data_IF_522520556716
#
_entry.id   IF_522520556716
#
_cell.length_a   1.000
_cell.length_b   1.000
_cell.length_c   1.000
_cell.angle_alpha   90.00
_cell.angle_beta   90.00
_cell.angle_gamma   90.00
#
_symmetry.space_group_name_H-M   'P 1'
#
loop_
_entity.id
_entity.type
_entity.pdbx_description
1 polymer ?
#
# COMPACT_ATOMS: atom_id res chain seq x y z
N UNK A 1 12.43 -27.79 59.32
CA UNK A 1 13.72 -27.92 60.07
C UNK A 1 14.82 -27.85 59.10
N UNK A 2 15.97 -27.07 59.58
CA UNK A 2 16.81 -27.20 58.04
C UNK A 2 16.67 -27.10 56.99
N UNK A 3 16.66 -26.09 56.09
CA UNK A 3 18.70 -25.03 56.15
C UNK A 3 19.29 -26.43 55.02
N UNK A 4 20.11 -25.30 54.27
CA UNK A 4 20.31 -24.60 53.73
C UNK A 4 21.72 -24.40 52.85
N UNK A 5 22.18 -24.05 51.40
CA UNK A 5 23.27 -23.42 50.90
C UNK A 5 24.74 -24.11 51.09
N UNK A 6 25.59 -24.03 50.27
CA UNK A 6 26.05 -23.41 49.60
C UNK A 6 27.58 -23.66 48.25
N UNK A 7 27.60 -23.04 47.69
CA UNK A 7 29.30 -22.98 47.11
C UNK A 7 30.21 -23.99 47.25
N UNK A 8 31.13 -24.23 45.91
CA UNK A 8 32.21 -23.46 45.54
C UNK A 8 33.27 -24.13 44.62
N UNK A 9 34.06 -23.77 43.90
CA UNK A 9 34.77 -22.85 42.69
C UNK A 9 35.75 -23.55 42.32
N UNK A 10 36.38 -22.74 41.25
CA UNK A 10 37.31 -22.47 40.42
C UNK A 10 38.08 -23.70 39.48
N UNK A 11 38.61 -23.58 38.70
CA UNK A 11 39.72 -24.47 37.77
C UNK A 11 39.48 -24.58 36.26
N UNK A 12 40.41 -23.62 35.79
CA UNK A 12 40.55 -22.92 34.24
C UNK A 12 41.72 -24.47 33.97
N UNK A 13 42.45 -24.65 32.77
CA UNK A 13 41.62 -24.36 31.55
C UNK A 13 42.29 -25.83 30.13
N UNK A 14 42.59 -25.43 28.99
CA UNK A 14 42.18 -25.91 27.69
C UNK A 14 43.03 -26.82 27.18
N UNK A 15 42.04 -27.73 25.92
CA UNK A 15 43.04 -28.13 25.34
C UNK A 15 41.99 -28.07 23.61
N UNK A 16 42.99 -27.79 22.39
CA UNK A 16 42.52 -27.04 21.54
C UNK A 16 41.90 -27.90 20.22
N UNK A 17 42.22 -27.75 19.42
CA UNK A 17 42.37 -27.80 17.66
C UNK A 17 40.69 -28.72 17.03
N UNK A 18 39.85 -27.88 16.38
CA UNK A 18 39.47 -28.34 14.94
C UNK A 18 38.60 -27.35 14.72
N UNK A 19 39.90 -26.56 13.70
CA UNK A 19 39.71 -25.48 12.77
C UNK A 19 38.97 -26.04 11.62
N UNK A 20 37.21 -25.89 11.22
CA UNK A 20 37.03 -26.84 9.99
C UNK A 20 36.50 -25.34 9.14
N UNK A 21 37.60 -24.43 8.64
CA UNK A 21 37.65 -23.51 7.49
C UNK A 21 36.77 -23.89 6.40
N UNK A 22 34.78 -23.02 7.05
CA UNK A 22 34.06 -23.42 5.71
C UNK A 22 34.60 -22.33 4.66
N UNK A 23 35.41 -22.52 3.95
CA UNK A 23 35.65 -22.05 2.61
C UNK A 23 34.34 -22.28 1.66
N UNK A 24 33.53 -20.90 1.65
CA UNK A 24 32.45 -21.07 0.71
C UNK A 24 32.96 -21.42 -0.77
N UNK A 25 32.92 -21.89 -1.77
CA UNK A 25 33.31 -22.09 -2.83
C UNK A 25 32.14 -22.13 -3.58
N UNK A 26 32.38 -20.55 -3.78
CA UNK A 26 31.24 -20.24 -5.13
C UNK A 26 31.37 -21.34 -6.16
N UNK A 27 30.10 -21.58 -6.98
CA UNK A 27 29.83 -22.33 -7.64
C UNK A 27 30.29 -21.33 -8.84
N UNK A 28 31.66 -21.69 -9.51
CA UNK A 28 31.61 -21.22 -11.09
C UNK A 28 31.07 -21.58 -11.68
N UNK A 29 29.46 -20.75 -12.36
CA UNK A 29 28.88 -20.99 -13.23
C UNK A 29 28.90 -20.43 -14.18
N UNK A 30 30.12 -21.51 -15.33
CA UNK A 30 30.35 -20.78 -16.73
C UNK A 30 28.97 -19.71 -17.35
N UNK A 31 29.56 -18.85 -17.57
CA UNK A 31 28.75 -17.43 -18.19
C UNK A 31 29.42 -17.28 -19.66
N UNK A 32 28.55 -18.75 -20.18
CA UNK A 32 28.77 -18.38 -21.86
C UNK A 32 27.96 -17.46 -22.44
N UNK A 33 28.53 -16.03 -22.65
CA UNK A 33 28.29 -14.59 -23.33
C UNK A 33 27.76 -15.06 -24.36
N UNK A 34 26.49 -14.82 -24.87
CA UNK A 34 25.49 -15.21 -25.87
C UNK A 34 26.32 -13.79 -27.18
N UNK A 35 26.75 -13.92 -28.36
CA UNK A 35 27.75 -13.36 -29.19
C UNK A 35 26.71 -12.00 -29.63
N UNK A 36 26.87 -10.95 -30.32
CA UNK A 36 26.09 -9.98 -30.76
C UNK A 36 25.28 -10.44 -31.43
N UNK A 37 26.18 -11.28 -32.59
CA UNK A 37 25.17 -11.62 -33.83
C UNK A 37 24.22 -12.80 -32.97
N UNK A 38 24.19 -13.38 -32.59
CA UNK A 38 23.15 -14.74 -31.94
C UNK A 38 21.92 -13.66 -31.12
N UNK A 39 22.76 -12.63 -30.56
CA UNK A 39 21.72 -11.83 -29.96
C UNK A 39 20.79 -10.74 -30.69
N UNK A 40 21.36 -10.53 -31.81
CA UNK A 40 20.43 -9.81 -33.06
C UNK A 40 19.60 -10.72 -34.10
N UNK A 41 20.31 -12.58 -33.79
CA UNK A 41 19.25 -13.61 -34.50
C UNK A 41 18.35 -13.39 -33.25
N UNK A 42 18.18 -13.83 -31.52
CA UNK A 42 17.40 -13.54 -31.01
C UNK A 42 15.82 -12.45 -31.11
N UNK A 43 16.66 -11.30 -31.02
CA UNK A 43 15.78 -9.77 -31.37
C UNK A 43 15.21 -10.03 -32.83
N UNK A 44 15.69 -10.36 -34.02
CA UNK A 44 14.84 -10.23 -34.95
C UNK A 44 13.74 -11.96 -35.11
N UNK A 45 14.16 -13.07 -34.49
CA UNK A 45 12.90 -13.85 -34.46
C UNK A 45 11.78 -13.01 -33.53
N UNK A 46 12.02 -12.19 -32.34
CA UNK A 46 11.26 -12.06 -31.05
C UNK A 46 10.12 -10.68 -31.73
N UNK A 47 10.91 -9.89 -32.76
CA UNK A 47 10.28 -9.16 -33.44
C UNK A 47 9.63 -9.40 -34.73
N UNK A 48 9.50 -10.77 -35.42
CA UNK A 48 9.19 -11.67 -35.94
C UNK A 48 8.06 -11.84 -35.18
N UNK A 49 8.01 -13.03 -34.16
CA UNK A 49 6.91 -13.44 -33.35
C UNK A 49 6.01 -12.42 -32.95
N UNK A 50 6.48 -11.06 -32.59
CA UNK A 50 5.10 -9.67 -32.26
C UNK A 50 4.85 -9.22 -33.56
N UNK A 51 5.20 -9.59 -34.68
CA UNK A 51 4.27 -9.01 -35.71
C UNK A 51 3.53 -10.30 -36.21
N UNK A 52 3.77 -11.36 -36.19
CA UNK A 52 2.74 -12.20 -36.26
C UNK A 52 1.45 -12.39 -35.62
N UNK A 53 1.65 -12.25 -34.40
CA UNK A 53 0.23 -12.03 -33.35
C UNK A 53 -0.34 -10.63 -33.52
N UNK A 54 0.27 -9.79 -34.53
CA UNK A 54 -0.52 -8.39 -35.07
C UNK A 54 -1.70 -8.73 -36.06
N UNK A 55 -0.69 -9.53 -37.03
CA UNK A 55 -1.66 -10.03 -37.85
C UNK A 55 -2.78 -11.53 -37.54
N UNK A 56 -2.90 -11.82 -36.98
CA UNK A 56 -3.85 -13.10 -36.10
C UNK A 56 -5.02 -13.06 -35.82
N UNK A 57 -5.06 -11.32 -35.57
CA UNK A 57 -6.88 -10.71 -34.83
C UNK A 57 -7.65 -10.44 -36.09
N UNK A 58 -7.65 -10.75 -37.25
CA UNK A 58 -8.42 -10.36 -38.50
C UNK A 58 -9.36 -11.52 -38.94
N UNK A 59 -10.77 -11.42 -38.37
CA UNK A 59 -11.59 -12.26 -39.04
C UNK A 59 -11.74 -13.98 -38.62
N UNK A 60 -12.39 -14.71 -37.70
CA UNK A 60 -12.87 -15.74 -38.46
C UNK A 60 -14.31 -15.45 -39.38
N UNK A 61 -14.32 -16.28 -40.13
CA UNK A 61 -15.24 -16.95 -40.91
C UNK A 61 -15.09 -18.05 -41.68
N UNK A 62 -16.03 -19.26 -41.53
CA UNK A 62 -16.14 -20.27 -42.34
C UNK A 62 -15.84 -20.20 -44.05
N UNK A 63 -15.03 -21.85 -43.84
CA UNK A 63 -15.26 -22.26 -45.31
C UNK A 63 -16.02 -21.48 -46.61
N UNK A 64 -16.03 -21.35 -47.94
CA UNK A 64 -16.15 -22.09 -48.69
C UNK A 64 -15.32 -21.98 -49.97
N UNK A 65 -15.26 -23.46 -50.80
CA UNK A 65 -14.24 -23.24 -51.97
C UNK A 65 -15.15 -22.20 -53.41
N UNK A 66 -14.02 -21.94 -54.25
CA UNK A 66 -14.15 -21.89 -55.63
C UNK A 66 -12.65 -21.35 -56.12
N UNK A 67 -12.44 -21.97 -57.16
CA UNK A 67 -11.52 -21.38 -58.03
C UNK A 67 -11.10 -19.91 -59.02
N UNK A 68 -9.87 -19.40 -58.52
CA UNK A 68 -9.32 -18.45 -59.48
C UNK A 68 -9.65 -18.58 -60.96
N UNK A 69 -10.48 -17.34 -62.08
CA UNK A 69 -10.48 -17.39 -63.51
C UNK A 69 -9.94 -16.17 -63.39
N UNK A 70 -9.66 -15.53 -64.59
CA UNK A 70 -8.92 -14.00 -64.71
C UNK A 70 -9.73 -13.20 -65.82
N UNK A 71 -9.48 -11.64 -65.36
CA UNK A 71 -9.65 -10.50 -65.92
C UNK A 71 -10.68 -10.43 -67.18
N UNK A 72 -11.77 -9.38 -67.49
CA UNK A 72 -12.09 -8.75 -68.29
C UNK A 72 -12.24 -7.25 -67.70
N UNK A 73 -11.97 -6.48 -69.09
CA UNK A 73 -12.13 -4.85 -68.61
C UNK A 73 -13.20 -4.10 -69.50
N UNK A 74 -14.17 -3.22 -69.09
CA UNK A 74 -14.78 -2.73 -69.33
C UNK A 74 -15.76 -1.79 -68.72
N UNK A 75 -15.18 -0.55 -69.94
CA UNK A 75 -15.55 1.04 -69.26
C UNK A 75 -17.08 1.82 -69.27
N UNK A 76 -17.25 2.56 -68.32
CA UNK A 76 -18.34 3.36 -68.12
C UNK A 76 -17.64 5.03 -67.60
N UNK A 77 -18.27 6.26 -68.06
CA UNK A 77 -17.20 7.61 -67.82
C UNK A 77 -18.05 8.22 -66.87
N UNK A 78 -17.27 9.09 -65.75
CA UNK A 78 -17.59 10.36 -65.28
C UNK A 78 -16.73 10.19 -63.76
N UNK A 79 -16.17 10.94 -63.42
CA UNK A 79 -15.47 12.20 -63.47
C UNK A 79 -14.44 12.94 -62.82
N UNK A 80 -12.71 12.72 -63.03
CA UNK A 80 -12.18 13.64 -61.72
C UNK A 80 -12.31 15.40 -61.88
N UNK A 81 -11.52 15.66 -61.12
CA UNK A 81 -10.63 16.64 -61.29
C UNK A 81 -9.47 16.33 -60.11
N UNK A 82 -8.41 16.49 -60.03
CA UNK A 82 -7.02 16.61 -59.62
C UNK A 82 -6.90 16.75 -58.16
N UNK A 83 -6.21 15.83 -57.43
CA UNK A 83 -5.09 15.99 -56.28
C UNK A 83 -5.70 17.44 -55.69
N UNK A 84 -5.45 16.32 -53.75
CA UNK A 84 -4.94 17.26 -52.92
C UNK A 84 -4.31 16.20 -51.98
N UNK A 85 -2.70 16.93 -51.84
CA UNK A 85 -1.94 16.04 -51.30
C UNK A 85 -2.30 15.71 -49.70
N UNK A 86 -1.89 14.53 -48.94
CA UNK A 86 -2.08 13.81 -47.83
C UNK A 86 -1.42 14.99 -47.23
N UNK A 87 -2.06 15.91 -46.17
CA UNK A 87 -1.38 16.26 -45.12
C UNK A 87 0.16 16.47 -44.48
N UNK A 88 0.76 16.43 -44.54
CA UNK A 88 2.61 16.28 -43.61
C UNK A 88 1.94 16.30 -42.59
N UNK A 89 2.98 15.60 -41.56
CA UNK A 89 2.76 15.32 -40.30
C UNK A 89 2.62 16.45 -39.16
N UNK A 90 3.43 17.74 -40.00
CA UNK A 90 3.29 19.13 -38.72
C UNK A 90 2.89 20.19 -38.48
N UNK A 91 1.26 19.70 -39.24
CA UNK A 91 -0.03 20.60 -39.12
C UNK A 91 -0.69 20.47 -38.31
N UNK A 92 -0.62 20.06 -36.81
CA UNK A 92 -0.99 20.11 -36.11
C UNK A 92 -1.35 21.32 -34.76
N UNK A 93 -0.86 22.44 -35.65
CA UNK A 93 -0.63 23.41 -34.25
C UNK A 93 -1.54 24.69 -34.46
N UNK A 94 -2.93 24.03 -34.13
CA UNK A 94 -4.08 24.95 -33.46
C UNK A 94 -5.34 24.18 -33.09
N UNK A 95 -4.95 22.98 -32.57
CA UNK A 95 -6.23 22.63 -31.44
C UNK A 95 -5.79 21.72 -30.22
N UNK A 96 -5.45 22.84 -29.05
CA UNK A 96 -5.05 21.95 -28.22
C UNK A 96 -6.89 21.64 -27.89
N UNK A 97 -7.14 20.10 -28.01
CA UNK A 97 -7.98 18.99 -27.62
C UNK A 97 -7.42 18.93 -26.31
N UNK A 98 -7.51 19.29 -25.03
CA UNK A 98 -7.03 18.62 -24.03
C UNK A 98 -7.67 16.90 -24.02
N UNK A 99 -6.64 16.31 -24.43
CA UNK A 99 -6.10 14.84 -24.89
C UNK A 99 -6.92 14.51 -23.21
N UNK A 100 -7.97 14.25 -22.38
CA UNK A 100 -7.67 13.46 -21.06
C UNK A 100 -7.65 12.43 -21.14
N UNK A 101 -6.26 12.53 -20.85
CA UNK A 101 -5.18 10.95 -20.17
C UNK A 101 -5.79 10.53 -18.86
N UNK A 102 -6.56 9.09 -19.81
CA UNK A 102 -7.27 8.46 -18.60
C UNK A 102 -6.98 8.94 -17.21
N UNK A 103 -7.60 9.56 -16.24
CA UNK A 103 -7.48 9.28 -14.58
C UNK A 103 -7.20 8.02 -14.46
N UNK A 104 -5.91 8.48 -13.33
CA UNK A 104 -5.36 6.98 -13.18
C UNK A 104 -6.43 6.43 -12.27
N UNK A 105 -6.73 4.75 -11.79
CA UNK A 105 -7.75 4.54 -11.27
C UNK A 105 -7.25 5.08 -9.47
N UNK A 106 -6.23 5.66 -8.70
CA UNK A 106 -5.84 6.16 -7.58
C UNK A 106 -6.76 7.19 -7.43
N UNK A 107 -6.67 8.43 -8.93
CA UNK A 107 -7.28 9.58 -9.07
C UNK A 107 -8.52 8.93 -9.15
N UNK A 108 -9.46 8.52 -9.83
CA UNK A 108 -10.60 8.23 -10.04
C UNK A 108 -11.13 7.58 -9.11
N UNK A 109 -10.62 6.70 -8.09
CA UNK A 109 -10.94 5.93 -6.81
C UNK A 109 -10.79 5.98 -5.11
N UNK A 110 -9.78 7.24 -5.50
CA UNK A 110 -9.24 7.37 -4.12
C UNK A 110 -8.77 9.23 -3.41
N UNK A 111 -9.52 9.74 -4.89
CA UNK A 111 -9.73 11.45 -4.54
C UNK A 111 -10.08 11.12 -3.10
N UNK A 112 -9.88 12.21 -2.29
CA UNK A 112 -10.25 12.52 -1.01
C UNK A 112 -10.29 11.35 -0.19
N UNK A 113 -9.31 10.12 -0.23
CA UNK A 113 -9.68 9.25 0.32
C UNK A 113 -8.36 8.56 0.85
N UNK A 114 -7.11 8.88 -0.40
CA UNK A 114 -6.10 8.14 -0.07
C UNK A 114 -5.67 6.55 -0.44
N UNK A 115 -4.34 5.85 -0.63
CA UNK A 115 -4.02 4.54 -0.91
C UNK A 115 -4.32 3.85 0.31
N UNK A 116 -5.00 2.61 0.55
CA UNK A 116 -5.24 1.61 1.12
C UNK A 116 -4.12 0.50 1.41
N UNK A 117 -3.64 0.09 2.45
CA UNK A 117 -2.98 -1.40 2.76
C UNK A 117 -3.75 -2.10 1.73
N UNK A 118 -5.26 -2.33 1.86
CA UNK A 118 -6.62 -2.99 0.90
C UNK A 118 -5.86 -2.97 -0.27
N UNK A 119 -5.66 -1.39 -0.51
CA UNK A 119 -5.22 -1.16 -2.32
C UNK A 119 -4.04 -1.79 -2.47
N UNK A 120 -2.63 -1.78 -2.18
CA UNK A 120 -1.78 -2.34 -2.45
C UNK A 120 -1.62 -4.07 -2.30
N UNK A 121 -2.21 -4.18 -1.28
CA UNK A 121 -2.21 -6.36 -1.15
C UNK A 121 -3.14 -6.66 -2.07
N UNK A 122 -4.22 -5.74 -2.76
CA UNK A 122 -5.48 -6.55 -3.58
C UNK A 122 -4.66 -6.91 -4.73
N UNK A 123 -3.28 -6.02 -5.31
CA UNK A 123 -2.96 -6.48 -6.61
C UNK A 123 -1.84 -7.60 -6.78
N UNK A 124 -1.48 -7.60 -5.03
CA UNK A 124 -0.02 -8.87 -5.39
C UNK A 124 -0.59 -10.11 -6.12
N UNK A 125 -1.96 -11.00 -6.00
CA UNK A 125 -2.45 -11.83 -6.54
C UNK A 125 -2.94 -11.75 -7.64
N UNK A 126 -3.53 -10.74 -8.03
CA UNK A 126 -4.06 -10.36 -9.48
C UNK A 126 -4.49 -8.86 -9.55
N UNK A 127 -3.63 -8.02 -10.11
CA UNK A 127 -4.38 -7.12 -10.21
C UNK A 127 -5.26 -6.11 -11.22
N UNK A 128 -6.06 -7.17 -12.18
CA UNK A 128 -6.64 -7.13 -13.07
C UNK A 128 -8.26 -7.41 -11.94
N UNK A 129 -7.82 -8.08 -10.81
CA UNK A 129 -9.13 -8.62 -10.00
C UNK A 129 -9.20 -7.22 -8.56
N UNK A 130 -8.08 -6.38 -8.60
CA UNK A 130 -8.52 -5.20 -8.24
C UNK A 130 -8.88 -4.19 -9.11
N UNK A 131 -8.88 -4.07 -10.27
CA UNK A 131 -10.00 -3.34 -11.06
C UNK A 131 -11.16 -3.78 -11.45
N UNK A 132 -11.69 -5.07 -10.86
CA UNK A 132 -13.00 -5.36 -11.11
C UNK A 132 -13.45 -5.03 -9.74
N UNK A 133 -12.69 -5.08 -8.32
CA UNK A 133 -13.00 -4.24 -7.30
C UNK A 133 -13.61 -2.68 -7.43
N UNK A 134 -12.59 -2.23 -8.11
CA UNK A 134 -12.81 -0.93 -7.90
C UNK A 134 -13.79 -0.11 -9.04
N UNK A 135 -13.90 -0.98 -10.31
CA UNK A 135 -15.21 -0.54 -10.92
C UNK A 135 -16.03 -1.38 -10.84
N UNK A 136 -16.59 -2.74 -9.78
CA UNK A 136 -17.46 -3.08 -8.96
C UNK A 136 -17.53 -2.73 -7.34
N UNK A 137 -18.48 -3.79 -6.76
CA UNK A 137 -18.17 -3.51 -5.12
C UNK A 137 -17.34 -4.66 -4.83
N UNK A 138 -16.42 -5.01 -3.75
CA UNK A 138 -16.41 -6.03 -2.93
C UNK A 138 -17.39 -6.74 -2.44
N UNK A 139 -17.54 -8.09 -2.36
CA UNK A 139 -17.58 -8.79 -1.98
C UNK A 139 -17.78 -8.94 -0.57
N UNK A 140 -18.74 -9.05 0.54
CA UNK A 140 -18.10 -9.21 2.15
C UNK A 140 -18.45 -10.91 2.32
N UNK A 141 -17.68 -11.93 2.50
CA UNK A 141 -17.89 -13.18 2.87
C UNK A 141 -18.22 -13.46 4.64
N UNK A 142 -18.43 -14.33 4.76
CA UNK A 142 -18.95 -14.89 6.24
C UNK A 142 -17.60 -14.86 6.89
N UNK A 143 -16.32 -15.27 6.20
CA UNK A 143 -14.99 -15.23 7.06
C UNK A 143 -14.36 -13.94 7.52
N UNK A 144 -15.02 -12.69 6.53
CA UNK A 144 -14.53 -11.56 6.31
C UNK A 144 -15.27 -10.77 7.48
N UNK A 145 -16.69 -11.14 7.75
CA UNK A 145 -17.91 -10.48 8.83
C UNK A 145 -16.86 -11.53 9.86
N UNK A 146 -16.62 -12.38 10.42
CA UNK A 146 -16.07 -12.79 11.29
C UNK A 146 -14.68 -12.55 11.82
N UNK A 147 -13.68 -12.18 10.46
CA UNK A 147 -12.35 -11.67 11.03
C UNK A 147 -12.75 -10.28 11.91
N UNK A 148 -13.47 -9.33 11.02
CA UNK A 148 -13.94 -8.37 11.61
C UNK A 148 -14.54 -7.87 13.12
N UNK A 149 -15.20 -9.02 13.67
CA UNK A 149 -16.13 -8.98 14.75
C UNK A 149 -14.90 -9.77 15.77
N UNK A 150 -13.59 -10.72 15.41
CA UNK A 150 -12.82 -10.68 16.11
C UNK A 150 -11.67 -9.62 16.29
N UNK A 151 -11.53 -8.85 15.44
CA UNK A 151 -10.74 -7.55 15.55
C UNK A 151 -11.40 -6.51 16.46
N UNK A 152 -13.14 -6.22 16.28
CA UNK A 152 -13.73 -5.48 17.50
C UNK A 152 -13.58 -6.14 19.02
N UNK A 153 -13.66 -7.74 18.82
CA UNK A 153 -13.56 -8.17 20.26
C UNK A 153 -11.47 -7.65 20.74
N UNK A 154 -11.20 -7.82 20.40
CA UNK A 154 -9.60 -7.72 20.32
C UNK A 154 -9.09 -6.28 20.73
N UNK A 155 -9.86 -5.11 19.98
CA UNK A 155 -9.66 -3.89 20.28
C UNK A 155 -10.64 -3.29 21.36
N UNK A 156 -11.48 -4.25 22.22
CA UNK A 156 -12.64 -3.81 23.52
C UNK A 156 -11.66 -4.66 24.51
N UNK A 157 -10.93 -5.51 24.24
CA UNK A 157 -9.84 -6.26 25.59
C UNK A 157 -9.16 -4.86 25.60
N UNK A 158 -8.79 -3.46 24.99
CA UNK A 158 -7.50 -2.87 25.21
C UNK A 158 -8.27 -1.55 25.44
N UNK A 159 -9.42 -1.05 24.41
CA UNK A 159 -10.02 0.25 24.45
C UNK A 159 -11.56 -0.15 24.49
N UNK A 160 -12.18 0.98 25.26
CA UNK A 160 -13.24 0.62 25.59
C UNK A 160 -14.05 1.85 24.57
N UNK A 161 -14.73 1.58 23.54
CA UNK A 161 -15.89 2.31 22.48
C UNK A 161 -16.29 3.38 22.91
N UNK A 162 -16.61 4.82 22.98
CA UNK A 162 -17.49 5.44 23.10
C UNK A 162 -18.51 5.87 21.75
N UNK A 163 -19.47 5.99 21.84
CA UNK A 163 -20.33 6.21 20.73
C UNK A 163 -20.32 7.21 20.83
N UNK A 164 -19.88 8.29 19.59
CA UNK A 164 -19.86 9.65 19.28
C UNK A 164 -20.70 9.76 17.99
N UNK A 165 -21.33 10.72 18.32
CA UNK A 165 -22.30 11.42 17.26
C UNK A 165 -21.97 12.31 16.39
N UNK A 166 -21.75 11.64 14.97
CA UNK A 166 -20.86 12.29 13.63
C UNK A 166 -21.99 13.15 12.79
N UNK A 167 -21.66 14.70 12.69
CA UNK A 167 -22.71 15.60 11.60
C UNK A 167 -22.14 16.00 10.53
N UNK A 168 -20.51 15.61 10.23
CA UNK A 168 -19.90 16.59 9.23
C UNK A 168 -18.65 15.56 9.02
N UNK A 169 -18.25 15.57 7.58
CA UNK A 169 -16.94 14.57 7.23
C UNK A 169 -16.00 14.87 8.33
N UNK A 170 -15.85 16.65 8.45
CA UNK A 170 -14.55 16.64 9.60
C UNK A 170 -14.99 16.37 10.94
N UNK A 171 -16.23 15.83 11.31
CA UNK A 171 -15.76 15.43 12.57
C UNK A 171 -15.69 14.21 12.66
N UNK A 172 -15.95 13.41 11.40
CA UNK A 172 -15.33 11.91 10.72
C UNK A 172 -13.80 12.25 10.38
N UNK A 173 -13.12 13.54 10.10
CA UNK A 173 -11.38 12.91 10.79
C UNK A 173 -11.24 13.33 11.64
N UNK A 174 -11.93 14.17 12.59
CA UNK A 174 -11.69 15.13 14.21
C UNK A 174 -11.52 13.49 14.94
N UNK A 175 -12.96 12.86 14.71
CA UNK A 175 -12.76 10.97 14.86
C UNK A 175 -11.18 9.93 15.06
N UNK A 176 -10.73 10.00 13.43
CA UNK A 176 -9.75 9.65 13.63
C UNK A 176 -8.45 9.98 14.31
N UNK A 177 -8.44 11.37 13.60
CA UNK A 177 -7.18 12.07 14.82
C UNK A 177 -7.05 12.09 16.08
N UNK A 178 -8.26 11.93 16.70
CA UNK A 178 -8.59 11.53 17.86
C UNK A 178 -8.33 10.38 18.37
N UNK A 179 -8.59 9.18 17.85
CA UNK A 179 -8.44 8.14 18.12
C UNK A 179 -6.69 8.04 17.85
N UNK A 180 -6.06 8.39 17.18
CA UNK A 180 -4.82 8.28 16.80
C UNK A 180 -3.83 9.06 17.97
N UNK A 181 -4.79 10.32 18.63
CA UNK A 181 -4.03 10.77 19.36
C UNK A 181 -4.42 10.01 21.06
N UNK A 182 -5.18 9.63 21.63
CA UNK A 182 -5.77 8.45 21.98
C UNK A 182 -4.81 7.22 22.49
N UNK A 183 -4.75 6.90 21.25
CA UNK A 183 -3.98 5.20 20.65
C UNK A 183 -2.28 5.16 21.19
N UNK A 184 -2.06 6.90 20.35
CA UNK A 184 -0.55 7.27 20.79
C UNK A 184 0.04 7.50 22.56
N UNK A 185 -0.69 8.10 22.89
CA UNK A 185 -1.00 7.74 24.76
C UNK A 185 -1.00 6.48 25.29
N UNK A 186 -1.73 6.07 24.88
CA UNK A 186 -1.77 5.01 25.43
C UNK A 186 -0.63 3.88 24.90
N UNK A 187 -0.36 3.48 23.61
CA UNK A 187 1.11 2.97 23.49
C UNK A 187 2.41 3.45 23.96
N UNK A 188 2.40 4.98 24.40
CA UNK A 188 3.18 5.16 25.50
C UNK A 188 3.11 5.04 26.92
N UNK A 189 1.78 4.70 27.26
CA UNK A 189 1.23 4.55 28.85
C UNK A 189 1.34 3.28 29.20
N UNK A 190 0.79 2.22 28.54
CA UNK A 190 0.69 0.69 28.17
C UNK A 190 1.49 -0.18 27.79
N UNK A 191 2.44 0.34 26.64
CA UNK A 191 3.01 -0.19 25.75
C UNK A 191 2.21 -1.12 24.48
N UNK A 192 1.03 -0.71 24.76
CA UNK A 192 0.71 -1.51 23.91
C UNK A 192 -1.16 -0.65 23.06
N UNK A 193 -1.15 -0.46 21.85
CA UNK A 193 -1.96 -0.28 21.27
C UNK A 193 -2.78 -0.80 20.48
N UNK A 194 -3.98 -0.81 20.13
CA UNK A 194 -4.98 -1.64 18.98
C UNK A 194 -5.46 -0.70 18.33
N UNK A 195 -6.24 -1.05 16.57
CA UNK A 195 -6.58 -0.34 15.86
C UNK A 195 -6.59 0.80 15.64
N UNK A 196 -4.68 1.23 15.69
CA UNK A 196 -4.23 2.77 15.65
C UNK A 196 -4.09 3.20 13.80
N UNK A 197 -4.87 4.23 13.21
CA UNK A 197 -5.27 4.64 12.17
C UNK A 197 -3.86 5.68 11.83
N UNK A 198 -3.50 5.74 10.76
CA UNK A 198 -2.70 6.00 10.25
C UNK A 198 -2.83 6.49 8.57
N UNK A 199 -2.47 7.84 9.04
CA UNK A 199 -2.46 8.96 7.47
C UNK A 199 -1.18 9.10 7.66
N UNK A 200 -0.29 9.19 6.15
CA UNK A 200 0.46 9.72 6.06
C UNK A 200 0.52 10.79 4.16
N UNK A 201 2.17 11.13 3.81
CA UNK A 201 1.64 11.18 2.61
C UNK A 201 3.12 11.37 1.49
N UNK A 202 3.28 10.49 0.86
CA UNK A 202 4.82 10.52 0.58
C UNK A 202 4.19 10.42 -0.52
N UNK A 203 5.82 11.26 -2.10
CA UNK A 203 5.25 11.27 -3.44
C UNK A 203 4.07 12.44 -3.78
N UNK A 204 3.32 12.73 -2.99
CA UNK A 204 2.12 13.66 -3.26
C UNK A 204 0.97 12.56 -3.38
N UNK A 205 1.11 11.04 -3.02
CA UNK A 205 0.02 10.36 -2.72
C UNK A 205 -0.35 10.02 -0.71
N UNK A 206 -1.43 10.27 -0.70
CA UNK A 206 -1.55 10.36 0.61
C UNK A 206 -2.03 8.51 0.63
N UNK A 207 -1.66 8.21 1.62
CA UNK A 207 -1.62 6.99 2.57
C UNK A 207 -2.93 7.00 3.45
N UNK A 208 -3.95 5.86 3.66
CA UNK A 208 -4.35 5.78 4.93
C UNK A 208 -4.48 4.55 5.36
N UNK A 209 -4.43 3.92 6.83
CA UNK A 209 -4.51 2.40 7.23
C UNK A 209 -4.57 2.59 8.59
N UNK A 210 -5.18 1.32 9.20
CA UNK A 210 -5.32 0.99 10.63
C UNK A 210 -4.36 -0.37 10.69
N UNK A 211 -3.90 0.22 11.89
CA UNK A 211 -2.97 -0.83 12.12
C UNK A 211 -2.93 -1.65 13.55
N UNK A 212 -3.46 -3.24 13.01
CA UNK A 212 -4.72 -4.16 14.36
C UNK A 212 -3.55 -3.83 15.56
N UNK A 213 -2.31 -3.65 15.82
CA UNK A 213 -1.70 -3.68 16.65
C UNK A 213 -0.60 -3.40 16.74
N UNK A 214 0.71 -2.21 17.95
CA UNK A 214 1.28 -2.05 18.01
C UNK A 214 1.68 -2.48 19.43
N UNK A 215 3.24 -2.72 19.74
CA UNK A 215 3.77 -2.88 20.92
C UNK A 215 4.91 -2.52 21.14
N UNK A 216 5.28 -1.78 21.91
CA UNK A 216 6.75 -1.48 23.01
C UNK A 216 7.38 -2.88 23.39
N UNK A 217 8.29 -2.85 22.67
CA UNK A 217 9.15 -4.05 23.40
C UNK A 217 9.62 -3.37 24.75
N UNK A 218 9.61 -5.22 25.17
CA UNK A 218 10.24 -4.84 26.50
C UNK A 218 11.53 -4.58 27.52
N UNK A 219 12.48 -4.23 26.68
CA UNK A 219 13.74 -4.66 26.70
C UNK A 219 14.26 -3.27 26.39
N UNK A 220 14.99 -2.34 27.65
CA UNK A 220 14.98 -0.70 27.19
C UNK A 220 16.26 -0.28 26.27
N UNK A 221 16.95 -1.42 25.93
CA UNK A 221 17.70 -1.15 24.17
C UNK A 221 17.16 -0.89 22.96
N UNK A 222 15.72 -1.61 22.69
CA UNK A 222 14.91 -1.81 21.68
C UNK A 222 14.30 -0.57 21.87
N UNK A 223 13.90 0.43 21.10
CA UNK A 223 12.64 1.88 21.13
C UNK A 223 12.10 1.06 20.01
N UNK A 224 12.15 0.54 18.86
CA UNK A 224 11.10 0.41 17.43
C UNK A 224 10.13 -0.35 17.93
N UNK A 225 8.90 0.41 17.86
CA UNK A 225 7.88 -0.56 17.93
C UNK A 225 7.60 -1.57 17.40
N UNK A 226 6.50 -2.44 17.79
CA UNK A 226 6.69 -4.12 17.23
C UNK A 226 4.98 -3.57 16.10
N UNK A 227 5.37 -3.89 15.23
CA UNK A 227 3.93 -3.85 14.40
C UNK A 227 3.44 -5.08 13.95
N UNK A 228 1.77 -5.90 14.48
CA UNK A 228 1.32 -6.61 14.97
C UNK A 228 0.06 -6.82 13.55
N UNK A 229 -0.13 -8.01 12.68
CA UNK A 229 -1.02 -7.91 12.09
C UNK A 229 -1.63 -9.80 12.31
N UNK A 230 -3.03 -9.34 12.80
CA UNK A 230 -3.94 -10.34 13.32
C UNK A 230 -4.58 -11.03 12.13
N UNK A 231 -4.49 -12.24 11.44
CA UNK A 231 -5.22 -12.88 10.50
C UNK A 231 -6.32 -14.05 11.13
N UNK A 232 -7.44 -13.25 10.73
CA UNK A 232 -8.35 -15.22 11.23
C UNK A 232 -8.40 -15.84 10.32
N UNK A 233 -8.50 -17.05 10.29
CA UNK A 233 -8.22 -17.96 9.52
C UNK A 233 -9.61 -19.26 9.83
N UNK A 234 -9.84 -19.77 8.66
CA UNK A 234 -11.41 -21.04 8.74
C UNK A 234 -10.75 -22.34 8.98
N UNK A 235 -9.37 -21.99 8.80
CA UNK A 235 -8.49 -23.55 9.02
C UNK A 235 -7.42 -23.85 10.08
N UNK A 236 -7.21 -24.62 10.91
CA UNK A 236 -6.14 -24.44 12.02
C UNK A 236 -4.86 -24.93 11.27
N UNK A 237 -4.57 -24.61 10.43
CA UNK A 237 -3.15 -25.07 9.39
C UNK A 237 -1.95 -23.57 9.36
N UNK A 238 -1.16 -23.94 8.85
CA UNK A 238 -0.28 -22.78 8.64
C UNK A 238 -1.01 -22.01 7.41
N UNK A 239 -0.74 -20.81 6.95
CA UNK A 239 -1.07 -20.04 5.66
C UNK A 239 -0.31 -20.23 4.41
N UNK A 240 -0.91 -20.77 3.02
CA UNK A 240 0.27 -20.60 2.42
C UNK A 240 0.94 -19.41 2.09
N UNK A 241 2.58 -19.65 1.05
CA UNK A 241 3.33 -18.93 0.94
C UNK A 241 2.79 -17.52 0.31
N UNK A 242 1.77 -17.61 -0.85
CA UNK A 242 0.79 -16.45 -1.14
C UNK A 242 -0.13 -15.50 -0.13
N UNK A 243 -0.17 -16.25 0.50
CA UNK A 243 -1.17 -15.61 2.25
C UNK A 243 0.14 -15.19 3.07
N UNK A 244 1.34 -15.50 3.32
CA UNK A 244 1.97 -14.78 3.90
C UNK A 244 2.68 -13.47 3.28
N UNK A 245 2.69 -13.50 1.75
CA UNK A 245 3.40 -12.53 0.94
C UNK A 245 2.27 -11.47 1.49
N UNK A 246 1.28 -11.56 1.36
CA UNK A 246 -0.22 -10.27 1.40
C UNK A 246 0.52 -10.02 2.63
N UNK A 247 0.29 -10.78 3.66
CA UNK A 247 0.41 -10.32 5.25
C UNK A 247 1.99 -9.56 5.40
N UNK A 248 2.64 -9.93 4.48
CA UNK A 248 4.31 -9.34 4.59
C UNK A 248 3.99 -8.01 4.30
N UNK A 249 3.68 -8.31 2.83
CA UNK A 249 3.28 -6.51 2.22
C UNK A 249 2.56 -5.78 2.83
N UNK A 250 1.23 -6.15 3.39
CA UNK A 250 0.43 -4.89 4.57
C UNK A 250 1.56 -4.69 5.90
N UNK A 251 1.95 -5.28 5.96
CA UNK A 251 3.16 -5.20 7.51
C UNK A 251 4.21 -3.77 6.65
N UNK A 252 4.84 -4.52 5.63
CA UNK A 252 5.51 -3.33 4.99
C UNK A 252 5.16 -2.44 4.81
N UNK A 253 3.59 -1.91 4.48
CA UNK A 253 3.11 -0.77 3.86
C UNK A 253 2.58 -0.02 5.66
N UNK A 254 2.68 -0.50 6.59
CA UNK A 254 2.55 -0.16 8.19
C UNK A 254 3.44 0.71 8.09
N UNK A 255 4.83 0.12 8.29
CA UNK A 255 6.07 0.07 8.81
C UNK A 255 6.54 1.08 7.87
N UNK A 256 6.13 1.46 6.01
CA UNK A 256 6.32 2.88 5.75
C UNK A 256 5.41 3.54 5.93
N UNK A 257 4.42 3.83 6.38
CA UNK A 257 3.43 4.71 6.84
C UNK A 257 3.88 5.31 7.82
N UNK A 258 4.46 4.60 8.89
CA UNK A 258 4.98 4.60 10.43
C UNK A 258 5.97 5.64 10.14
N UNK A 259 7.19 5.36 9.37
CA UNK A 259 7.93 5.78 9.47
C UNK A 259 8.07 7.05 9.06
N UNK A 260 7.40 7.04 7.91
CA UNK A 260 7.08 8.91 7.33
C UNK A 260 6.46 9.20 7.97
N UNK A 261 5.03 8.71 9.09
CA UNK A 261 4.73 9.47 9.73
C UNK A 261 5.36 10.28 11.02
N UNK A 262 6.77 9.58 11.38
CA UNK A 262 7.76 9.70 12.65
C UNK A 262 8.47 10.61 12.01
N UNK A 263 8.87 10.58 10.90
CA UNK A 263 9.78 11.67 10.36
C UNK A 263 9.06 12.91 10.12
N UNK A 264 8.86 13.54 10.89
CA UNK A 264 8.19 15.00 11.26
C UNK A 264 8.18 16.12 9.70
N UNK A 265 8.03 15.22 8.86
CA UNK A 265 7.21 16.62 7.77
C UNK A 265 5.92 16.47 7.39
N UNK A 266 4.97 16.30 8.10
CA UNK A 266 4.03 15.97 7.85
C UNK A 266 3.63 17.55 7.08
N UNK A 267 2.82 16.99 6.05
CA UNK A 267 2.23 18.62 4.95
C UNK A 267 0.74 18.66 5.54
N UNK A 268 0.58 19.65 6.23
CA UNK A 268 -0.87 20.28 7.09
C UNK A 268 -2.01 20.69 5.69
N UNK A 269 -1.80 21.73 4.98
CA UNK A 269 -2.22 22.33 4.25
C UNK A 269 -2.71 21.27 2.90
N UNK A 270 -1.04 20.58 2.39
CA UNK A 270 -2.03 19.23 1.33
C UNK A 270 -2.53 18.94 1.56
N UNK A 271 -2.66 18.60 3.28
CA UNK A 271 -4.11 17.24 4.18
C UNK A 271 -5.04 17.90 3.78
N UNK A 272 -5.62 19.39 4.26
CA UNK A 272 -7.01 20.20 4.27
C UNK A 272 -7.18 19.92 2.85
N UNK A 273 -6.45 20.82 2.05
CA UNK A 273 -6.75 20.84 0.03
C UNK A 273 -7.32 19.47 -0.12
N UNK A 274 -6.53 18.14 -0.25
CA UNK A 274 -7.15 16.56 -0.60
C UNK A 274 -8.32 16.29 -0.14
N UNK A 275 -8.35 16.70 1.25
CA UNK A 275 -9.31 15.86 1.91
C UNK A 275 -10.50 16.93 1.46
N UNK A 276 -10.36 17.93 1.08
CA UNK A 276 -11.22 18.87 1.10
C UNK A 276 -12.00 19.27 2.40
N UNK A 277 -11.44 19.72 3.21
CA UNK A 277 -11.73 19.99 5.11
C UNK A 277 -11.52 21.20 5.28
N UNK A 278 -12.18 21.91 5.49
CA UNK A 278 -12.18 23.20 6.12
C UNK A 278 -11.35 23.47 7.69
N UNK A 279 -10.19 24.03 7.52
CA UNK A 279 -9.42 23.90 8.86
C UNK A 279 -10.23 24.55 10.09
N UNK A 280 -10.89 25.74 10.10
CA UNK A 280 -12.05 26.02 11.01
C UNK A 280 -12.86 25.87 11.34
N UNK A 281 -13.31 24.57 11.01
CA UNK A 281 -14.70 24.06 10.84
C UNK A 281 -15.11 23.54 12.90
N UNK A 282 -16.39 23.90 12.96
CA UNK A 282 -16.30 23.98 14.34
C UNK A 282 -16.30 22.12 14.52
N UNK A 283 -16.23 21.74 15.75
CA UNK A 283 -16.68 20.42 16.05
C UNK A 283 -17.82 20.25 16.43
N UNK A 284 -18.28 19.04 16.19
CA UNK A 284 -19.63 18.50 17.32
C UNK A 284 -19.20 18.40 19.18
N UNK A 285 -20.21 18.76 19.25
CA UNK A 285 -20.33 19.27 20.99
C UNK A 285 -19.79 17.70 21.24
N UNK A 286 -20.02 16.35 21.09
CA UNK A 286 -19.61 15.48 21.43
C UNK A 286 -17.78 15.17 21.39
N UNK A 287 -17.37 15.53 20.20
CA UNK A 287 -15.68 15.77 20.08
C UNK A 287 -14.83 16.94 21.46
N UNK A 288 -15.82 17.86 21.45
CA UNK A 288 -15.36 18.94 22.10
C UNK A 288 -15.40 18.77 23.12
N UNK A 289 -16.45 17.91 23.87
CA UNK A 289 -16.51 17.30 25.23
C UNK A 289 -15.68 16.04 25.47
N UNK A 290 -15.22 15.67 24.86
CA UNK A 290 -14.17 14.26 24.45
C UNK A 290 -12.80 14.95 24.66
N UNK A 291 -12.48 15.71 24.16
CA UNK A 291 -11.60 16.57 23.83
C UNK A 291 -10.61 17.28 25.20
N UNK A 292 -11.95 18.23 25.47
CA UNK A 292 -11.96 18.66 27.15
C UNK A 292 -11.48 17.59 28.30
N UNK A 293 -12.17 16.09 28.14
CA UNK A 293 -11.75 14.78 29.30
C UNK A 293 -10.39 14.83 29.07
N UNK A 294 -9.90 14.60 27.85
CA UNK A 294 -8.35 13.93 27.55
C UNK A 294 -7.20 15.52 28.19
N UNK A 295 -8.12 16.55 28.69
CA UNK A 295 -7.01 17.63 28.91
C UNK A 295 -6.67 18.54 27.71
N UNK A 296 -7.14 18.53 26.70
CA UNK A 296 -7.05 19.40 25.46
C UNK A 296 -8.04 19.90 24.82
N UNK A 297 -9.10 20.71 25.77
CA UNK A 297 -10.48 21.26 24.87
C UNK A 297 -10.12 22.03 23.40
N UNK A 298 -10.32 21.18 22.45
CA UNK A 298 -10.55 21.85 20.42
C UNK A 298 -11.60 21.72 20.12
N UNK A 299 -11.96 23.27 20.39
CA UNK A 299 -13.09 23.72 19.46
C UNK A 299 -13.23 23.45 18.17
N UNK A 300 -12.42 23.42 17.75
CA UNK A 300 -12.10 23.69 16.04
C UNK A 300 -10.85 22.68 15.46
N UNK A 301 -11.03 21.99 14.35
CA UNK A 301 -10.53 21.38 13.42
C UNK A 301 -8.52 21.31 13.64
N UNK A 302 -8.58 22.64 13.41
CA UNK A 302 -7.05 23.33 13.50
C UNK A 302 -6.40 22.81 14.76
N UNK A 303 -7.07 22.88 16.37
CA UNK A 303 -6.46 22.58 17.55
C UNK A 303 -6.32 21.11 17.68
N UNK A 304 -7.50 20.45 17.11
CA UNK A 304 -6.87 18.91 17.00
C UNK A 304 -5.69 18.79 16.34
N UNK A 305 -5.23 19.01 15.19
CA UNK A 305 -4.47 18.93 14.23
C UNK A 305 -3.49 18.91 14.82
N UNK A 306 -3.01 20.26 15.33
CA UNK A 306 -1.91 20.56 16.15
C UNK A 306 -1.52 20.04 17.54
N UNK A 307 -2.59 19.42 18.05
CA UNK A 307 -2.57 18.42 19.23
C UNK A 307 -1.61 16.97 18.58
N UNK A 308 -2.47 16.23 17.09
CA UNK A 308 -2.00 15.21 16.87
C UNK A 308 -0.31 15.12 15.71
N UNK A 309 -0.11 16.23 15.54
CA UNK A 309 0.99 16.80 14.98
C UNK A 309 2.05 17.11 16.82
N UNK A 310 1.50 17.34 17.45
CA UNK A 310 2.58 16.87 18.79
C UNK A 310 2.37 15.66 19.09
N UNK A 311 1.89 15.06 19.36
CA UNK A 311 1.66 13.24 19.22
C UNK A 311 2.55 12.64 18.52
N UNK A 312 2.62 12.77 17.20
CA UNK A 312 3.40 12.18 16.13
C UNK A 312 4.99 12.75 16.70
N UNK A 313 5.57 13.98 16.76
CA UNK A 313 6.33 14.14 17.18
C UNK A 313 7.21 13.56 18.69
N UNK A 314 6.21 12.83 19.36
CA UNK A 314 6.46 12.11 20.54
C UNK A 314 6.78 10.96 20.78
N UNK A 315 6.71 10.18 19.93
CA UNK A 315 6.84 9.23 19.52
C UNK A 315 7.87 8.42 19.42
N UNK A 316 8.56 7.19 19.73
CA UNK A 316 9.99 6.84 19.33
C UNK A 316 10.52 6.61 18.16
N UNK A 317 11.28 7.62 17.76
CA UNK A 317 12.16 7.14 16.43
C UNK A 317 13.05 6.32 16.90
N UNK A 318 13.34 6.02 15.57
CA UNK A 318 14.89 5.29 15.30
C UNK A 318 16.06 6.42 15.87
N UNK A 319 16.88 6.35 16.82
CA UNK A 319 18.41 7.11 17.03
C UNK A 319 19.04 6.39 15.99
N UNK A 320 19.46 6.87 14.90
CA UNK A 320 20.49 6.19 14.13
C UNK A 320 21.63 6.80 15.21
N UNK A 321 22.13 5.28 15.66
CA UNK A 321 23.71 5.45 16.41
C UNK A 321 24.88 4.84 15.26
N UNK A 322 25.21 6.01 14.53
CA UNK A 322 26.81 5.79 13.70
C UNK A 322 27.65 5.35 15.01
N UNK A 323 27.82 3.67 14.60
CA UNK A 323 29.26 3.81 15.26
C UNK A 323 30.04 2.90 13.79
#
# INVERSE_FOLDING_TARGET
MSESASESDSGSAPTSDNNNNFSRSVPEIPIEIVSEEEMALLEAAMAMAVARSCLASSHSHFHNNVRSVHSITALSKRGFPASKEQPDMEDFRTARKKTRLPDSYLLRFRKNRGLSATDMTSTEWCEKRMEFILLGNRKVSRAMKIGIARHAELEEEVVKKVKIRVESDEDRWALKLLNFITGVNQLLSDGLTRELPLITCMEGIWMVGVIDEIRMPGTETERNPILVDTKTRVRPTLPSEPQRRNGRLQLMFYKHMWDNLIADNFPTKKFFDYFSLIPYAILSEDIVKRTALLGFPAKVKDSLFLRFLIEQSSVPTETNQEE
#
